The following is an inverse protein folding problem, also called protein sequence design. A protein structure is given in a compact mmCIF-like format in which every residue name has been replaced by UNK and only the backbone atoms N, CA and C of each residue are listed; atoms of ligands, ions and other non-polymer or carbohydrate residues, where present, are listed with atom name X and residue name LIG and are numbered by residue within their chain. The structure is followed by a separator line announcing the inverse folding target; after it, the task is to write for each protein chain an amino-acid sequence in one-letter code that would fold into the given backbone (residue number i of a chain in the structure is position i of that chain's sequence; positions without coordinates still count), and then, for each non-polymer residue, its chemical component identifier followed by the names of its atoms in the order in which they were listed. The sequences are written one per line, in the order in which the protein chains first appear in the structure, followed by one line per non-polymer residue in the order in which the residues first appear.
data_IF_131898064807
#
_entry.id   IF_131898064807
#
_cell.length_a   1.000
_cell.length_b   1.000
_cell.length_c   1.000
_cell.angle_alpha   90.00
_cell.angle_beta   90.00
_cell.angle_gamma   90.00
#
_symmetry.space_group_name_H-M   'P 1'
#
loop_
_entity.id
_entity.type
_entity.pdbx_description
1 polymer ?
#
# COMPACT_ATOMS: atom_id res chain seq x y z
N UNK A 1 25.12 -35.59 19.81
CA UNK A 1 25.70 -35.70 18.60
C UNK A 1 24.60 -34.70 17.79
N UNK A 2 24.98 -33.48 17.92
CA UNK A 2 24.44 -32.52 16.45
C UNK A 2 24.97 -31.25 17.00
N UNK A 3 26.08 -30.43 15.79
CA UNK A 3 26.96 -29.39 15.76
C UNK A 3 26.54 -28.19 15.17
N UNK A 4 27.13 -27.16 15.93
CA UNK A 4 27.55 -26.21 14.90
C UNK A 4 26.56 -24.95 14.26
N UNK A 5 26.36 -23.80 14.75
CA UNK A 5 26.00 -22.74 14.10
C UNK A 5 27.48 -21.85 13.54
N UNK A 6 28.15 -21.93 12.56
CA UNK A 6 28.30 -20.56 12.29
C UNK A 6 27.54 -19.75 10.69
N UNK A 7 27.13 -18.74 10.81
CA UNK A 7 27.38 -17.53 9.47
C UNK A 7 26.93 -17.40 8.55
N UNK A 8 26.26 -16.61 7.95
CA UNK A 8 26.09 -16.17 6.70
C UNK A 8 27.24 -16.08 5.53
N UNK A 9 26.77 -16.58 4.07
CA UNK A 9 26.73 -15.57 3.34
C UNK A 9 25.98 -14.67 2.80
N UNK A 10 26.36 -13.12 2.84
CA UNK A 10 25.59 -12.25 2.04
C UNK A 10 25.91 -11.90 0.93
N UNK A 11 24.77 -12.69 -0.18
CA UNK A 11 24.91 -12.78 -1.02
C UNK A 11 23.88 -11.58 -2.42
N UNK A 12 25.16 -10.54 -2.18
CA UNK A 12 24.39 -9.74 -3.47
C UNK A 12 23.69 -10.32 -5.06
N UNK A 13 22.74 -10.17 -4.68
CA UNK A 13 22.33 -10.65 -6.51
C UNK A 13 21.44 -9.59 -7.04
N UNK A 14 22.57 -8.24 -7.42
CA UNK A 14 22.64 -6.98 -8.51
C UNK A 14 22.06 -7.89 -9.97
N UNK A 15 21.19 -7.77 -10.70
CA UNK A 15 21.16 -7.86 -11.81
C UNK A 15 20.52 -9.31 -12.55
N UNK A 16 19.26 -9.64 -12.37
CA UNK A 16 18.70 -10.35 -13.89
C UNK A 16 17.49 -9.05 -14.07
N UNK A 17 17.69 -8.42 -14.76
CA UNK A 17 16.53 -7.78 -15.61
C UNK A 17 15.58 -8.79 -16.25
N UNK A 18 14.25 -8.90 -15.76
CA UNK A 18 12.87 -8.84 -16.61
C UNK A 18 11.64 -9.87 -15.74
N UNK A 19 12.28 -10.32 -14.32
CA UNK A 19 11.18 -11.40 -13.66
C UNK A 19 10.56 -11.26 -12.07
N UNK A 20 10.77 -10.36 -12.14
CA UNK A 20 9.82 -9.71 -10.93
C UNK A 20 9.15 -8.47 -10.46
N UNK A 21 8.07 -9.26 -11.54
CA UNK A 21 6.80 -7.99 -11.65
C UNK A 21 6.20 -8.65 -9.89
N UNK A 22 6.51 -8.50 -8.78
CA UNK A 22 5.68 -8.47 -7.99
C UNK A 22 5.30 -7.11 -7.45
N UNK A 23 3.48 -6.85 -8.04
CA UNK A 23 2.61 -7.19 -8.00
C UNK A 23 2.26 -7.51 -6.39
N UNK A 24 2.95 -6.56 -5.50
CA UNK A 24 2.07 -6.20 -4.30
C UNK A 24 1.36 -5.43 -4.38
N UNK A 25 0.38 -4.94 -4.51
CA UNK A 25 -0.73 -3.89 -3.93
C UNK A 25 -0.82 -4.01 -3.00
N UNK A 26 -0.04 -2.97 -2.41
CA UNK A 26 0.38 -2.63 -1.08
C UNK A 26 -0.82 -1.79 -0.62
N UNK A 27 -1.66 -2.34 -0.03
CA UNK A 27 -2.76 -1.34 1.05
C UNK A 27 -2.36 -0.49 2.06
N UNK A 28 -2.61 0.81 2.37
CA UNK A 28 -2.86 1.35 3.46
C UNK A 28 -3.59 1.72 3.79
N UNK A 29 -4.07 1.82 5.27
CA UNK A 29 -5.64 1.77 5.70
C UNK A 29 -5.44 2.55 6.95
N UNK A 30 -6.42 3.38 7.06
CA UNK A 30 -6.26 4.60 8.43
C UNK A 30 -6.46 3.85 9.73
N UNK A 31 -5.73 4.02 10.52
CA UNK A 31 -5.27 3.60 11.85
C UNK A 31 -6.48 3.96 12.69
N UNK A 32 -7.78 4.91 12.64
CA UNK A 32 -8.17 5.28 13.47
C UNK A 32 -10.13 3.94 13.68
N UNK A 33 -10.05 3.23 12.12
CA UNK A 33 -11.44 2.44 12.19
C UNK A 33 -11.07 1.60 10.69
N UNK A 34 -10.27 1.89 10.16
CA UNK A 34 -9.64 0.73 8.83
C UNK A 34 -11.30 1.19 7.68
N UNK A 35 -11.70 2.85 7.19
CA UNK A 35 -13.06 3.19 6.70
C UNK A 35 -12.22 3.62 5.45
N UNK A 36 -11.36 4.04 5.00
CA UNK A 36 -10.14 4.88 4.20
C UNK A 36 -9.44 3.85 4.27
N UNK A 37 -9.07 3.74 2.87
CA UNK A 37 -8.02 2.44 2.02
C UNK A 37 -7.24 3.00 1.02
N UNK A 38 -6.38 3.55 0.82
CA UNK A 38 -5.08 3.42 -0.20
C UNK A 38 -4.76 2.19 -0.63
N UNK A 39 -4.99 2.19 -1.67
CA UNK A 39 -3.75 1.02 -2.91
C UNK A 39 -3.51 1.55 -3.32
N UNK A 40 -2.03 1.06 -3.77
CA UNK A 40 -1.05 1.16 -3.92
C UNK A 40 -0.93 0.16 -5.26
N UNK A 41 -0.44 0.97 -6.50
CA UNK A 41 -0.41 -0.56 -7.36
C UNK A 41 0.87 0.19 -8.09
N UNK A 42 2.05 -0.32 -8.67
CA UNK A 42 2.74 -0.17 -9.38
C UNK A 42 2.14 -0.51 -10.58
N UNK A 43 2.30 0.59 -12.11
CA UNK A 43 1.94 -0.04 -13.30
C UNK A 43 3.14 0.86 -14.08
N UNK A 44 3.78 -0.18 -14.74
CA UNK A 44 4.65 0.19 -15.91
C UNK A 44 5.79 1.25 -15.20
N UNK A 45 6.42 0.88 -13.89
CA UNK A 45 7.42 2.25 -13.41
C UNK A 45 6.80 3.07 -12.28
N UNK A 46 5.02 3.43 -12.51
CA UNK A 46 4.89 4.34 -12.20
C UNK A 46 3.61 4.00 -10.73
N UNK A 47 3.33 4.76 -9.83
CA UNK A 47 2.68 4.54 -8.89
C UNK A 47 1.35 4.94 -9.24
N UNK A 48 0.70 4.25 -9.36
CA UNK A 48 -0.76 4.51 -8.58
C UNK A 48 -1.33 4.70 -7.48
N UNK A 49 -1.65 5.78 -6.79
CA UNK A 49 -2.51 5.33 -5.27
C UNK A 49 -4.04 5.62 -5.85
N UNK A 50 -4.71 4.82 -5.48
CA UNK A 50 -6.55 4.83 -5.46
C UNK A 50 -6.96 5.00 -3.95
N UNK A 51 -7.57 6.08 -3.79
CA UNK A 51 -8.18 6.21 -2.30
C UNK A 51 -9.76 5.66 -2.59
N UNK A 52 -9.95 4.53 -1.49
CA UNK A 52 -11.28 3.69 -1.28
C UNK A 52 -12.01 4.17 -0.10
N UNK A 53 -12.91 4.13 -0.04
CA UNK A 53 -14.13 4.55 1.35
C UNK A 53 -15.12 2.85 1.28
N UNK A 54 -14.09 2.36 2.24
CA UNK A 54 -14.93 1.16 2.66
C UNK A 54 -16.28 1.25 3.88
N UNK A 55 -17.38 0.87 3.59
CA UNK A 55 -18.84 0.62 4.19
C UNK A 55 -18.62 -0.52 5.23
N UNK A 56 -18.97 -0.32 6.58
CA UNK A 56 -19.44 -1.30 7.43
C UNK A 56 -20.48 -2.26 6.84
N UNK A 57 -19.95 -3.89 6.89
CA UNK A 57 -21.19 -4.56 6.54
C UNK A 57 -22.63 -4.66 6.61
N UNK A 58 -23.06 -3.78 7.70
CA UNK A 58 -23.85 -3.27 8.13
C UNK A 58 -25.01 -2.26 7.14
N UNK A 59 -24.17 -1.79 6.31
CA UNK A 59 -24.69 -0.94 5.18
C UNK A 59 -24.05 -1.91 4.04
N UNK A 60 -24.05 -3.56 3.94
CA UNK A 60 -24.50 -3.93 2.40
C UNK A 60 -22.50 -4.63 2.77
N UNK A 61 -21.66 -3.85 3.06
CA UNK A 61 -20.52 -3.81 2.91
C UNK A 61 -19.11 -3.50 1.61
N UNK A 62 -20.11 -2.62 0.76
CA UNK A 62 -19.71 -1.83 -0.04
C UNK A 62 -17.86 -0.99 -0.51
N UNK A 63 -17.76 -0.88 -1.47
CA UNK A 63 -16.21 0.33 -1.79
C UNK A 63 -16.70 1.26 -3.11
N UNK A 64 -16.23 2.27 -2.92
CA UNK A 64 -16.70 3.24 -3.36
C UNK A 64 -14.89 3.91 -3.62
N UNK A 65 -14.91 4.60 -5.07
CA UNK A 65 -13.48 5.00 -5.34
C UNK A 65 -13.75 5.97 -5.31
N UNK A 66 -13.08 7.05 -4.40
CA UNK A 66 -13.34 8.59 -4.27
C UNK A 66 -12.07 9.57 -4.94
N UNK A 67 -10.99 8.71 -5.47
CA UNK A 67 -9.93 9.32 -6.31
C UNK A 67 -8.75 8.68 -6.68
N UNK A 68 -8.47 8.77 -7.71
CA UNK A 68 -6.78 8.01 -8.20
C UNK A 68 -5.91 8.80 -8.90
N UNK A 69 -5.05 8.83 -8.24
CA UNK A 69 -3.76 9.60 -8.33
C UNK A 69 -1.90 9.00 -8.40
N UNK A 70 -1.49 9.88 -9.25
CA UNK A 70 0.27 9.10 -9.61
C UNK A 70 1.60 9.55 -8.28
N UNK A 71 0.77 10.25 -7.83
CA UNK A 71 1.73 10.37 -6.97
C UNK A 71 1.78 11.23 -4.78
N UNK A 72 2.62 10.65 -4.53
CA UNK A 72 2.07 11.06 -3.00
C UNK A 72 1.73 12.84 -2.41
N UNK A 73 2.44 13.60 -3.00
CA UNK A 73 2.34 14.52 -3.08
C UNK A 73 0.06 15.33 -3.53
N UNK A 74 0.32 14.41 -4.60
CA UNK A 74 -1.44 14.22 -5.38
C UNK A 74 -2.46 13.62 -4.20
N UNK A 75 -1.74 12.68 -3.53
CA UNK A 75 -2.19 11.73 -2.49
C UNK A 75 -2.93 12.62 -1.41
N UNK A 76 -1.62 13.11 -1.06
CA UNK A 76 -1.83 13.89 0.51
C UNK A 76 -2.74 15.09 0.38
N UNK A 77 -2.76 16.02 -1.23
CA UNK A 77 -4.16 16.79 -1.27
C UNK A 77 -5.69 16.54 -1.34
N UNK A 78 -5.37 15.04 -2.07
CA UNK A 78 -6.56 14.69 -2.00
C UNK A 78 -7.15 13.62 -0.78
N UNK A 79 -6.53 13.44 -0.22
CA UNK A 79 -7.12 12.74 1.46
C UNK A 79 -7.25 14.56 2.14
N UNK A 80 -6.38 15.84 1.94
CA UNK A 80 -6.88 16.65 2.96
C UNK A 80 -8.09 17.10 2.29
N UNK A 81 -8.70 16.98 0.56
CA UNK A 81 -9.87 17.40 -0.11
C UNK A 81 -11.10 16.64 0.42
N UNK A 82 -10.60 15.40 0.92
CA UNK A 82 -11.83 14.38 0.92
C UNK A 82 -12.00 14.08 1.73
N UNK A 83 -11.37 14.14 2.93
CA UNK A 83 -10.95 13.40 3.91
C UNK A 83 -10.65 13.78 5.36
N UNK A 84 -10.75 14.07 6.62
CA UNK A 84 -10.08 14.41 7.35
C UNK A 84 -8.46 13.87 7.71
N UNK A 85 -8.20 12.64 6.74
CA UNK A 85 -6.97 12.09 7.01
C UNK A 85 -5.92 12.89 6.26
N UNK A 86 -4.73 12.88 6.96
CA UNK A 86 -3.46 13.42 6.29
C UNK A 86 -2.94 11.80 6.09
N UNK A 87 -1.80 11.72 5.32
CA UNK A 87 -0.65 10.23 5.12
C UNK A 87 -0.23 9.61 6.51
N UNK A 88 -0.10 10.84 7.44
CA UNK A 88 0.69 9.96 9.05
C UNK A 88 -0.58 9.33 9.51
N UNK A 89 -2.02 9.51 9.04
CA UNK A 89 -3.05 8.80 9.69
C UNK A 89 -3.32 7.13 9.34
N UNK A 90 -2.79 7.30 8.31
CA UNK A 90 -2.49 5.77 7.13
C UNK A 90 -1.47 5.12 7.42
N UNK A 91 -1.36 3.36 7.97
CA UNK A 91 -0.82 2.41 8.28
C UNK A 91 -0.48 1.54 7.08
N UNK A 92 0.69 0.60 6.77
CA UNK A 92 0.50 -0.05 6.12
C UNK A 92 -0.50 -1.43 6.32
N UNK A 93 -1.38 -2.11 5.44
CA UNK A 93 -2.17 -3.24 6.11
C UNK A 93 -1.14 -4.36 6.04
N UNK A 94 -1.16 -5.24 6.87
CA UNK A 94 -0.49 -6.10 7.28
C UNK A 94 -0.82 -7.38 6.43
#
# INVERSE_FOLDING_TARGET
MSARDPLLPRRANQKTAGQSYFRGVSEWVCGCCGRWRVSVELIRGRHRYRLVRRYPARFGGGKDVIGEVGSVAELEELLRRRTPLGLADLHEAA
#
